data_IF_179607467330
#
_entry.id   IF_179607467330
#
_cell.length_a   1.000
_cell.length_b   1.000
_cell.length_c   1.000
_cell.angle_alpha   90.00
_cell.angle_beta   90.00
_cell.angle_gamma   90.00
#
_symmetry.space_group_name_H-M   'P 1'
#
loop_
_entity.id
_entity.type
_entity.pdbx_description
1 polymer ?
#
# COMPACT_ATOMS: atom_id res chain seq x y z
N UNK A 1 -14.99 -10.08 12.82
CA UNK A 1 -13.71 -9.87 12.27
C UNK A 1 -12.83 -10.74 12.48
N UNK A 2 -12.52 -11.30 13.91
CA UNK A 2 -11.96 -12.40 14.39
C UNK A 2 -11.95 -13.69 13.64
N UNK A 3 -13.20 -14.23 12.76
CA UNK A 3 -13.45 -15.18 12.15
C UNK A 3 -12.47 -15.77 10.33
N UNK A 4 -11.58 -14.17 10.37
CA UNK A 4 -11.50 -14.16 9.04
C UNK A 4 -12.58 -13.55 7.71
N UNK A 5 -13.89 -13.84 8.27
CA UNK A 5 -15.03 -13.27 7.69
C UNK A 5 -15.56 -11.95 8.34
N UNK A 6 -16.21 -11.29 6.72
CA UNK A 6 -16.96 -10.14 7.31
C UNK A 6 -18.55 -10.31 6.81
N UNK A 7 -19.42 -10.45 8.07
CA UNK A 7 -20.85 -10.80 7.34
C UNK A 7 -21.19 -9.62 7.72
N UNK A 8 -22.88 -9.61 7.50
CA UNK A 8 -23.27 -8.42 7.52
C UNK A 8 -23.55 -7.34 8.72
N UNK A 9 -23.83 -8.80 10.02
CA UNK A 9 -24.12 -8.05 11.33
C UNK A 9 -22.73 -7.80 11.36
N UNK A 10 -22.27 -7.94 11.91
CA UNK A 10 -20.65 -7.27 12.07
C UNK A 10 -20.16 -6.32 11.33
N UNK A 11 -20.42 -5.70 10.17
CA UNK A 11 -20.68 -4.61 9.40
C UNK A 11 -21.57 -3.19 9.49
N UNK A 12 -22.87 -4.16 10.24
CA UNK A 12 -23.55 -3.08 10.91
C UNK A 12 -23.64 -2.68 11.97
N UNK A 13 -22.55 -3.71 12.88
CA UNK A 13 -22.27 -3.34 14.12
C UNK A 13 -21.11 -2.22 13.82
N UNK A 14 -20.23 -2.48 13.28
CA UNK A 14 -19.21 -1.04 12.93
C UNK A 14 -19.71 0.06 13.25
N UNK A 15 -20.28 -0.08 11.74
CA UNK A 15 -20.96 1.23 11.16
C UNK A 15 -21.74 2.14 12.96
N UNK A 16 -22.59 1.23 13.42
CA UNK A 16 -23.73 1.75 14.65
C UNK A 16 -22.44 2.08 15.67
N UNK A 17 -21.36 1.48 15.80
CA UNK A 17 -20.11 1.95 17.14
C UNK A 17 -19.55 3.44 16.60
N UNK A 18 -19.38 2.94 15.33
CA UNK A 18 -18.46 4.76 14.29
C UNK A 18 -19.86 6.11 14.55
N UNK A 19 -20.75 5.30 14.15
CA UNK A 19 -21.92 6.53 14.56
C UNK A 19 -22.61 6.52 15.88
N UNK A 20 -22.24 6.32 16.55
CA UNK A 20 -22.40 6.34 18.61
C UNK A 20 -20.97 7.12 18.68
N UNK A 21 -20.09 6.75 17.92
CA UNK A 21 -18.83 7.81 18.64
C UNK A 21 -18.35 8.99 17.53
N UNK A 22 -19.77 9.68 16.79
CA UNK A 22 -19.75 10.37 15.72
C UNK A 22 -18.53 10.62 15.09
N UNK A 23 -18.12 9.06 14.22
CA UNK A 23 -17.00 9.17 13.63
C UNK A 23 -17.40 8.84 11.66
N UNK A 24 -17.32 9.84 11.44
CA UNK A 24 -17.69 10.23 10.08
C UNK A 24 -16.22 9.58 9.46
N UNK A 25 -16.10 8.18 8.99
CA UNK A 25 -15.31 7.44 8.35
C UNK A 25 -16.12 6.70 6.69
N UNK A 26 -15.84 7.14 5.95
CA UNK A 26 -16.89 6.76 4.71
C UNK A 26 -15.93 5.54 4.24
N UNK A 27 -14.96 5.41 4.75
CA UNK A 27 -14.08 3.65 3.97
C UNK A 27 -15.38 2.42 4.30
N UNK A 28 -16.09 2.75 5.93
CA UNK A 28 -16.63 1.48 6.19
C UNK A 28 -17.64 1.43 5.82
N UNK A 29 -18.17 1.66 4.47
CA UNK A 29 -18.60 1.28 3.09
C UNK A 29 -18.37 0.47 2.42
N UNK A 30 -16.97 0.33 2.96
CA UNK A 30 -16.18 -1.20 2.03
C UNK A 30 -16.46 -2.56 2.82
N UNK A 31 -17.14 -2.23 4.00
CA UNK A 31 -17.24 -3.29 5.15
C UNK A 31 -18.28 -3.84 4.61
N UNK A 32 -19.73 -3.27 3.97
CA UNK A 32 -20.68 -3.70 3.31
C UNK A 32 -20.59 -4.52 1.98
N UNK A 33 -19.36 -4.21 1.65
CA UNK A 33 -18.84 -4.70 0.10
C UNK A 33 -18.37 -6.13 0.12
N UNK A 34 -17.55 -5.74 1.30
CA UNK A 34 -17.21 -7.67 1.56
C UNK A 34 -18.21 -8.57 2.34
N UNK A 35 -18.81 -8.09 3.22
CA UNK A 35 -20.23 -8.95 3.68
C UNK A 35 -20.89 -9.04 2.84
N UNK A 36 -20.50 -8.94 1.56
CA UNK A 36 -21.61 -9.24 0.62
C UNK A 36 -20.64 -10.28 -0.55
N UNK A 37 -19.40 -10.91 -0.16
CA UNK A 37 -18.45 -11.36 -1.08
C UNK A 37 -17.54 -10.27 -2.47
N UNK A 38 -18.15 -9.16 -2.15
CA UNK A 38 -17.81 -8.39 -3.29
C UNK A 38 -16.58 -7.57 -3.38
N UNK A 39 -15.43 -8.79 -2.83
CA UNK A 39 -14.09 -7.82 -3.05
C UNK A 39 -13.94 -6.74 -3.73
N UNK A 40 -13.99 -6.95 -5.14
CA UNK A 40 -13.26 -5.53 -5.72
C UNK A 40 -13.67 -4.36 -5.64
N UNK A 41 -15.40 -4.61 -5.16
CA UNK A 41 -16.12 -2.78 -5.18
C UNK A 41 -15.71 -3.07 -4.04
N UNK A 42 -14.88 -3.31 -2.94
CA UNK A 42 -14.46 -3.29 -1.65
C UNK A 42 -13.12 -2.62 -1.96
N UNK A 43 -12.53 -3.14 -2.55
CA UNK A 43 -11.16 -2.36 -3.08
C UNK A 43 -10.70 -0.99 -4.05
N UNK A 44 -12.27 -0.83 -4.82
CA UNK A 44 -12.24 0.11 -5.65
C UNK A 44 -13.28 1.37 -4.80
N UNK A 45 -13.52 1.16 -3.35
CA UNK A 45 -14.19 1.99 -2.68
C UNK A 45 -13.17 2.52 -1.44
N UNK A 46 -12.16 1.70 -1.32
CA UNK A 46 -11.21 2.07 -0.43
C UNK A 46 -9.98 2.93 -1.14
N UNK A 47 -9.83 2.37 -2.41
CA UNK A 47 -8.88 3.40 -3.40
C UNK A 47 -9.70 4.59 -3.93
N UNK A 48 -10.44 5.15 -4.15
CA UNK A 48 -11.16 6.07 -4.65
C UNK A 48 -11.46 6.59 -2.98
N UNK A 49 -11.07 6.44 -2.42
CA UNK A 49 -10.79 7.24 -1.12
C UNK A 49 -9.77 7.43 0.31
N UNK A 50 -8.66 7.27 -0.51
CA UNK A 50 -7.25 7.12 -0.28
C UNK A 50 -6.19 8.11 -0.98
N UNK A 51 -5.12 8.05 -0.37
CA UNK A 51 -4.32 8.78 -1.03
C UNK A 51 -4.07 8.10 -2.85
N UNK A 52 -4.20 6.90 -2.81
CA UNK A 52 -4.20 6.10 -4.22
C UNK A 52 -4.48 7.16 -5.52
N UNK A 53 -6.03 7.47 -5.00
CA UNK A 53 -6.95 8.58 -5.71
C UNK A 53 -5.88 9.73 -6.37
N UNK A 54 -5.61 10.34 -4.69
CA UNK A 54 -4.55 12.12 -5.32
C UNK A 54 -3.34 11.27 -5.99
N UNK A 55 -2.79 10.04 -6.39
CA UNK A 55 -1.29 10.04 -7.00
C UNK A 55 -2.19 9.55 -8.45
N UNK A 56 -3.32 9.03 -8.40
CA UNK A 56 -4.17 8.98 -10.07
C UNK A 56 -4.12 10.32 -10.67
N UNK A 57 -4.93 11.16 -9.76
CA UNK A 57 -5.25 12.72 -10.23
C UNK A 57 -3.94 13.54 -10.38
N UNK A 58 -2.93 13.42 -9.56
CA UNK A 58 -1.93 13.77 -10.08
C UNK A 58 -1.11 13.21 -11.20
N UNK A 59 -0.96 11.78 -11.14
CA UNK A 59 -0.25 11.41 -12.47
C UNK A 59 -0.64 11.48 -14.03
N UNK A 60 -2.38 11.49 -13.74
CA UNK A 60 -3.14 12.25 -14.84
C UNK A 60 -2.70 13.87 -15.58
N UNK A 61 -2.92 14.81 -14.20
CA UNK A 61 -2.44 15.92 -14.42
C UNK A 61 -1.22 16.43 -15.14
N UNK A 62 -0.62 15.48 -14.52
CA UNK A 62 1.35 16.23 -15.05
C UNK A 62 1.86 14.93 -16.09
N UNK A 63 0.91 13.96 -16.40
CA UNK A 63 1.74 13.42 -17.50
C UNK A 63 0.49 12.41 -18.61
N UNK A 64 -0.84 13.10 -18.24
CA UNK A 64 -1.47 12.69 -19.11
C UNK A 64 -1.98 10.98 -18.70
N UNK A 65 -2.65 10.05 -20.01
CA UNK A 65 -2.18 9.01 -19.95
C UNK A 65 -0.92 7.89 -19.96
N UNK A 66 0.19 8.88 -20.07
CA UNK A 66 1.66 8.36 -20.13
C UNK A 66 1.96 7.72 -18.54
N UNK A 67 1.59 9.62 -17.72
CA UNK A 67 1.52 9.48 -16.55
C UNK A 67 1.28 8.51 -15.58
N UNK A 68 0.06 8.16 -16.08
CA UNK A 68 -1.25 6.53 -14.83
C UNK A 68 -0.62 5.90 -15.34
N UNK A 69 -0.18 5.66 -16.72
CA UNK A 69 0.72 4.12 -17.27
C UNK A 69 1.96 3.79 -16.31
N UNK A 70 2.60 4.81 -16.13
CA UNK A 70 4.36 5.26 -15.77
C UNK A 70 3.71 4.56 -13.90
N UNK A 71 2.52 4.50 -12.84
CA UNK A 71 2.03 4.19 -11.85
C UNK A 71 1.30 2.60 -12.22
N UNK A 72 0.75 2.38 -12.80
CA UNK A 72 -0.28 0.90 -13.11
C UNK A 72 0.83 -0.02 -13.63
N UNK A 73 1.43 0.31 -14.87
CA UNK A 73 2.61 -0.78 -15.48
C UNK A 73 3.51 -1.79 -14.22
N UNK A 74 3.79 -0.72 -13.37
CA UNK A 74 4.85 -1.70 -12.62
C UNK A 74 3.57 -2.47 -11.91
N UNK A 75 2.72 -2.01 -11.15
CA UNK A 75 1.65 -2.92 -10.09
C UNK A 75 1.02 -4.25 -11.07
N UNK A 76 1.21 -4.10 -12.45
CA UNK A 76 0.63 -5.57 -13.02
C UNK A 76 1.82 -5.81 -13.59
N UNK A 77 3.01 -5.52 -13.38
CA UNK A 77 4.10 -6.47 -13.59
C UNK A 77 4.36 -6.06 -15.52
N UNK A 78 4.48 -4.71 -15.79
CA UNK A 78 4.11 -4.59 -17.26
C UNK A 78 5.21 -3.39 -17.01
N UNK A 79 5.99 -3.32 -18.13
CA UNK A 79 7.08 -2.07 -18.24
C UNK A 79 8.36 -2.04 -17.62
N UNK A 80 9.41 -1.71 -17.96
CA UNK A 80 10.77 -1.37 -16.98
C UNK A 80 10.55 -0.07 -17.21
N UNK A 81 11.63 0.70 -16.85
CA UNK A 81 12.41 1.75 -16.55
C UNK A 81 13.62 1.60 -16.12
N UNK A 82 14.90 1.48 -17.40
CA UNK A 82 15.72 0.75 -16.77
C UNK A 82 16.69 2.20 -16.49
N UNK A 83 16.59 3.60 -16.97
CA UNK A 83 16.68 4.66 -16.64
C UNK A 83 16.71 4.81 -14.87
N UNK A 84 15.48 4.54 -14.42
CA UNK A 84 15.02 4.80 -13.25
C UNK A 84 15.97 3.62 -12.49
N UNK A 85 15.84 2.55 -12.87
CA UNK A 85 17.01 1.39 -12.56
C UNK A 85 17.96 1.72 -11.79
N UNK A 86 18.41 2.26 -12.95
CA UNK A 86 20.18 2.05 -12.78
C UNK A 86 19.98 3.65 -11.68
N UNK A 87 19.39 4.39 -11.61
CA UNK A 87 19.20 5.77 -11.14
C UNK A 87 19.60 5.13 -9.28
N UNK A 88 18.37 4.36 -9.15
CA UNK A 88 18.47 3.58 -7.88
C UNK A 88 19.67 2.05 -7.51
N UNK A 89 19.62 1.89 -8.29
CA UNK A 89 20.84 0.98 -8.07
C UNK A 89 22.56 1.77 -8.08
N UNK A 90 22.53 3.17 -8.72
CA UNK A 90 23.29 3.72 -8.05
C UNK A 90 23.71 4.36 -6.76
N UNK A 91 22.48 4.11 -6.07
CA UNK A 91 22.53 4.64 -4.49
C UNK A 91 23.50 3.56 -3.77
N UNK A 92 23.52 2.47 -4.48
CA UNK A 92 24.93 1.58 -3.99
C UNK A 92 26.45 1.95 -3.40
N UNK A 93 26.61 3.47 -4.50
CA UNK A 93 27.51 4.08 -4.48
C UNK A 93 28.31 4.89 -3.49
N UNK A 94 26.56 5.60 -3.17
CA UNK A 94 26.98 6.60 -2.12
C UNK A 94 27.50 5.79 -1.01
N UNK A 95 27.86 7.11 0.17
CA UNK A 95 29.11 6.64 1.52
C UNK A 95 27.77 6.33 2.79
N UNK A 96 28.45 5.33 3.62
CA UNK A 96 27.86 4.40 4.53
C UNK A 96 26.96 5.51 5.22
N UNK A 97 26.16 5.04 6.02
CA UNK A 97 25.33 6.23 6.66
C UNK A 97 24.73 7.37 6.15
N UNK A 98 24.25 7.44 4.50
CA UNK A 98 23.49 8.20 3.81
C UNK A 98 21.68 7.52 3.46
N UNK A 99 20.54 7.93 3.71
CA UNK A 99 19.29 7.40 3.29
C UNK A 99 19.17 6.34 2.22
N UNK A 100 20.35 7.38 1.33
CA UNK A 100 20.10 6.87 -0.08
C UNK A 100 20.97 5.12 0.19
N UNK A 101 22.08 5.01 0.34
CA UNK A 101 22.68 3.65 0.75
C UNK A 101 22.05 3.05 1.46
N UNK A 102 21.24 3.59 2.63
CA UNK A 102 21.08 2.60 3.50
C UNK A 102 19.52 2.09 3.00
N UNK A 103 18.62 2.38 1.63
CA UNK A 103 17.73 1.84 0.80
C UNK A 103 18.26 1.05 -0.01
N UNK A 104 19.29 1.21 -0.68
CA UNK A 104 19.89 0.26 -1.46
C UNK A 104 20.28 -0.87 -0.82
N UNK A 105 20.72 -1.02 0.81
CA UNK A 105 21.50 -2.20 1.21
C UNK A 105 19.85 -2.82 1.49
N UNK A 106 18.55 -2.25 1.78
CA UNK A 106 17.68 -2.81 2.34
C UNK A 106 16.94 -3.91 1.08
N UNK A 107 16.77 -2.69 0.01
CA UNK A 107 16.34 -3.71 -1.05
C UNK A 107 17.58 -5.15 -1.49
N UNK A 108 18.90 -4.70 -1.15
CA UNK A 108 19.40 -6.20 -1.52
C UNK A 108 19.30 -7.20 -0.79
N UNK A 109 19.16 -6.41 0.55
CA UNK A 109 18.91 -7.76 1.70
C UNK A 109 17.71 -8.13 2.00
N UNK A 110 16.69 -7.97 1.53
CA UNK A 110 15.38 -8.08 1.13
C UNK A 110 15.11 -8.79 -0.19
N UNK A 111 16.19 -9.38 -0.67
CA UNK A 111 15.61 -9.33 -2.11
C UNK A 111 14.56 -8.55 -2.82
N UNK A 112 14.34 -7.57 -3.02
CA UNK A 112 13.51 -6.76 -3.72
C UNK A 112 13.59 -6.08 -4.96
N UNK A 113 13.00 -5.98 -6.14
CA UNK A 113 13.78 -5.29 -7.29
C UNK A 113 13.70 -3.63 -6.70
N UNK A 114 14.95 -3.48 -7.77
CA UNK A 114 14.39 -1.95 -7.49
C UNK A 114 13.51 -1.16 -8.56
N UNK A 115 12.99 -0.03 -8.15
CA UNK A 115 12.26 1.06 -8.40
C UNK A 115 12.72 1.15 -10.35
N UNK A 116 11.44 0.86 -10.71
CA UNK A 116 11.99 0.81 -12.55
C UNK A 116 12.35 -0.58 -12.91
N UNK A 117 12.57 -1.57 -12.35
CA UNK A 117 12.76 -3.14 -12.91
C UNK A 117 11.11 -3.56 -12.60
N UNK A 118 11.40 -4.88 -12.87
CA UNK A 118 10.28 -5.96 -13.22
C UNK A 118 9.33 -5.85 -12.12
N UNK A 119 8.19 -5.51 -12.07
CA UNK A 119 7.59 -5.71 -10.47
C UNK A 119 7.87 -4.83 -9.38
N UNK A 120 8.86 -4.07 -9.66
CA UNK A 120 9.35 -3.33 -8.64
C UNK A 120 7.92 -2.57 -7.75
N UNK A 121 8.49 -1.92 -6.58
CA UNK A 121 7.51 -0.78 -6.58
C UNK A 121 7.64 0.32 -7.01
N UNK A 122 6.38 0.98 -7.70
CA UNK A 122 5.97 2.37 -7.99
C UNK A 122 7.05 3.36 -7.46
N UNK A 123 7.51 4.39 -8.50
CA UNK A 123 8.63 5.44 -7.52
C UNK A 123 7.79 6.27 -6.83
N UNK A 124 6.41 6.15 -7.08
CA UNK A 124 5.22 6.90 -6.26
C UNK A 124 5.10 6.39 -5.01
N UNK A 125 5.60 5.15 -4.60
CA UNK A 125 5.39 3.87 -3.61
C UNK A 125 6.89 4.03 -2.51
N UNK A 126 7.84 4.72 -2.90
CA UNK A 126 9.54 4.45 -2.51
C UNK A 126 9.07 5.01 -0.99
N UNK A 127 8.27 5.70 -0.72
CA UNK A 127 8.05 6.64 0.63
C UNK A 127 8.02 5.66 1.58
N UNK A 128 7.38 4.48 1.49
CA UNK A 128 7.07 3.64 1.75
C UNK A 128 8.24 2.80 2.55
N UNK A 129 8.31 2.07 1.48
CA UNK A 129 9.85 1.08 1.75
C UNK A 129 11.31 1.66 2.18
N UNK A 130 11.19 3.48 1.98
CA UNK A 130 12.44 4.49 2.97
C UNK A 130 11.94 4.45 4.34
N UNK A 131 10.12 4.22 4.56
CA UNK A 131 9.53 4.07 6.69
C UNK A 131 10.28 2.74 6.81
N UNK A 132 10.51 1.65 5.94
CA UNK A 132 11.00 0.36 6.86
C UNK A 132 12.87 0.91 7.15
N UNK A 133 13.42 1.33 6.07
CA UNK A 133 14.47 1.75 6.58
C UNK A 133 14.74 3.13 7.45
N UNK A 134 14.16 4.00 7.93
CA UNK A 134 13.60 5.10 9.07
C UNK A 134 13.47 4.98 10.02
N UNK A 135 12.26 3.79 10.53
CA UNK A 135 12.00 3.12 11.47
C UNK A 135 12.78 1.78 11.90
N UNK A 136 13.52 1.49 10.98
CA UNK A 136 14.27 -0.13 11.52
C UNK A 136 14.05 -1.16 11.61
N UNK A 137 12.32 -1.51 10.76
CA UNK A 137 11.89 -2.71 10.25
C UNK A 137 12.42 -3.36 9.11
N UNK A 138 12.04 -4.84 9.09
CA UNK A 138 12.04 -5.57 7.79
C UNK A 138 10.98 -5.62 7.21
N UNK A 139 10.90 -6.64 6.25
CA UNK A 139 9.52 -6.84 5.04
C UNK A 139 8.72 -8.43 5.84
N UNK A 140 8.88 -8.78 7.24
CA UNK A 140 8.23 -9.50 7.79
C UNK A 140 6.70 -9.45 7.46
N UNK A 141 5.56 -9.98 8.10
CA UNK A 141 3.88 -9.79 8.27
C UNK A 141 4.27 -8.33 9.15
N UNK A 142 4.84 -9.40 10.75
CA UNK A 142 4.59 -8.67 12.05
C UNK A 142 5.42 -6.97 11.69
N UNK A 143 6.41 -7.26 11.03
CA UNK A 143 6.96 -5.78 10.51
C UNK A 143 6.17 -4.60 9.52
N UNK A 144 5.46 -5.76 9.20
CA UNK A 144 4.84 -4.65 8.13
C UNK A 144 3.62 -3.61 8.48
N UNK A 145 2.75 -4.47 9.88
CA UNK A 145 1.88 -4.17 10.70
C UNK A 145 2.66 -2.58 11.00
N UNK A 146 3.98 -2.88 12.00
CA UNK A 146 4.57 -2.20 12.55
C UNK A 146 4.62 -0.58 11.73
N UNK A 147 5.10 -1.04 10.49
CA UNK A 147 5.98 -0.08 9.23
C UNK A 147 4.19 0.73 8.95
N UNK A 148 3.26 -0.01 8.68
CA UNK A 148 1.93 0.50 8.58
C UNK A 148 1.12 1.24 9.86
N UNK A 149 1.40 0.95 11.17
CA UNK A 149 1.12 1.24 12.34
C UNK A 149 2.09 2.90 12.80
N UNK A 150 2.86 2.68 11.84
CA UNK A 150 3.84 4.18 12.21
C UNK A 150 3.66 5.04 11.59
N UNK A 151 2.99 4.61 9.74
CA UNK A 151 2.67 5.46 8.49
C UNK A 151 1.43 6.06 9.21
N UNK A 152 0.91 5.01 10.26
CA UNK A 152 -0.21 5.59 10.44
C UNK A 152 -0.77 7.18 11.55
N UNK A 153 0.69 6.96 12.37
CA UNK A 153 1.07 7.50 13.66
C UNK A 153 1.89 9.45 12.98
N UNK A 154 2.24 9.06 12.02
CA UNK A 154 3.00 10.38 11.46
C UNK A 154 1.89 11.17 10.30
N UNK A 155 1.43 10.39 10.18
CA UNK A 155 0.36 10.84 9.00
C UNK A 155 -0.37 11.43 9.74
N UNK A 156 -1.11 12.33 9.82
CA UNK A 156 -2.34 13.08 10.75
C UNK A 156 -3.67 12.76 9.24
N UNK A 157 -3.45 12.40 8.14
CA UNK A 157 -4.41 12.53 7.28
C UNK A 157 -4.17 11.12 7.07
N UNK A 158 -5.49 10.49 6.46
CA UNK A 158 -5.84 8.86 6.11
C UNK A 158 -5.19 7.77 7.57
N UNK A 159 -4.82 7.85 8.57
CA UNK A 159 -4.66 7.47 9.86
C UNK A 159 -5.80 5.60 9.86
N UNK A 160 -6.63 6.55 10.29
CA UNK A 160 -7.97 5.08 9.69
C UNK A 160 -7.37 4.73 8.52
N UNK A 161 -7.56 4.74 7.61
CA UNK A 161 -6.83 4.07 6.00
C UNK A 161 -5.97 2.77 6.34
N UNK A 162 -4.85 3.50 6.74
CA UNK A 162 -3.57 2.51 7.36
C UNK A 162 -3.93 1.30 8.09
N UNK A 163 -4.53 1.85 9.21
CA UNK A 163 -5.22 0.77 10.43
C UNK A 163 -5.73 -0.25 9.67
N UNK A 164 -7.05 0.56 8.90
CA UNK A 164 -8.43 -0.70 8.45
C UNK A 164 -7.61 -1.20 7.25
N UNK A 165 -6.50 -1.42 6.56
CA UNK A 165 -5.78 -1.96 5.41
C UNK A 165 -5.05 -3.19 5.66
N UNK A 166 -4.37 -2.72 6.84
CA UNK A 166 -3.85 -3.57 7.65
C UNK A 166 -4.69 -4.51 8.74
N UNK A 167 -5.59 -4.48 9.16
CA UNK A 167 -6.81 -5.29 9.92
C UNK A 167 -7.17 -6.14 8.60
N UNK A 168 -7.34 -5.30 7.36
CA UNK A 168 -8.12 -6.33 6.41
C UNK A 168 -7.03 -7.47 6.11
N UNK A 169 -6.00 -6.95 5.54
CA UNK A 169 -4.92 -7.78 5.26
C UNK A 169 -4.48 -8.88 5.79
N UNK A 170 -4.81 -8.73 7.51
CA UNK A 170 -4.60 -9.47 8.36
C UNK A 170 -5.85 -10.64 8.89
N UNK A 171 -6.78 -10.17 9.00
CA UNK A 171 -8.12 -10.92 9.74
C UNK A 171 -8.99 -11.54 8.19
N UNK A 172 -8.67 -10.79 7.13
CA UNK A 172 -9.66 -11.58 5.64
C UNK A 172 -8.42 -12.42 4.86
N UNK A 173 -7.13 -12.42 5.53
CA UNK A 173 -5.95 -12.89 4.41
C UNK A 173 -6.27 -12.12 2.75
N UNK A 174 -7.13 -11.23 3.11
CA UNK A 174 -6.66 -9.62 1.38
C UNK A 174 -5.35 -9.54 1.33
N UNK A 175 -4.35 -10.02 0.50
CA UNK A 175 -2.48 -9.09 0.40
C UNK A 175 -3.09 -8.09 -0.61
N UNK A 176 -3.21 -7.09 0.34
CA UNK A 176 -2.99 -5.39 0.36
C UNK A 176 -1.46 -5.09 -0.16
N UNK A 177 -0.79 -5.87 0.21
CA UNK A 177 0.88 -5.37 -0.18
C UNK A 177 1.61 -6.98 0.19
N UNK A 178 2.13 -7.64 -1.32
CA UNK A 178 2.41 -8.22 -0.64
C UNK A 178 3.21 -8.48 -2.09
N UNK A 179 5.06 -8.80 -1.63
CA UNK A 179 6.00 -9.28 -2.28
C UNK A 179 5.40 -9.94 -4.17
N UNK A 180 4.22 -10.19 -3.95
CA UNK A 180 3.84 -10.60 -5.10
C UNK A 180 2.22 -10.40 -5.23
N UNK A 181 2.11 -9.24 -6.16
CA UNK A 181 0.75 -9.24 -6.57
C UNK A 181 0.40 -10.47 -7.80
N UNK A 182 0.50 -11.58 -6.44
CA UNK A 182 -0.61 -12.68 -7.52
C UNK A 182 -1.70 -12.47 -7.06
N UNK A 183 -2.42 -11.56 -8.16
CA UNK A 183 -3.63 -11.68 -8.69
C UNK A 183 -4.49 -13.37 -8.88
N UNK A 184 -4.72 -13.82 -7.59
CA UNK A 184 -5.48 -14.84 -7.56
C UNK A 184 -6.91 -14.38 -8.48
N UNK A 185 -6.84 -14.51 -9.98
CA UNK A 185 -7.75 -14.99 -10.91
C UNK A 185 -8.18 -16.24 -10.73
N UNK A 186 -9.16 -16.53 -9.85
CA UNK A 186 -9.78 -18.01 -9.87
C UNK A 186 -11.01 -17.45 -10.63
#
# INVERSE_FOLDING_TARGET
LMDGVVDAEEAASVRALAASLEVDEPRLSALSHLARGRTALAWLDIARRSFARDAFEKALGDGGPAGLYKIVAPLVGLGTDSTLAARYIGLGELGPGTLGRAYFEFLVRNELPFPGEHRAVPEAGVWHDVTHVLAGYETSDEEEVLVVSFIAGYRREDAFFWIFTIALQYHLGIKVVSRRLELAVD
#
